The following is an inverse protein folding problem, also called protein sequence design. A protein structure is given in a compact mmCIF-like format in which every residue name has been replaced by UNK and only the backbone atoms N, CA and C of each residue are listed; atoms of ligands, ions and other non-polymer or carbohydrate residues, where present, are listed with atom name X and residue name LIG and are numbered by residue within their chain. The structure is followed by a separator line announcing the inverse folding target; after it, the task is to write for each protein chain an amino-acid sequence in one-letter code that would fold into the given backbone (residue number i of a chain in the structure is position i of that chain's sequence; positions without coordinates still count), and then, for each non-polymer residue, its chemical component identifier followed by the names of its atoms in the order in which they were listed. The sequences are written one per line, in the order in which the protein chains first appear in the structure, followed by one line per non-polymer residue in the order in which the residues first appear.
data_IF_060542149880
#
_entry.id   IF_060542149880
#
_cell.length_a   1.000
_cell.length_b   1.000
_cell.length_c   1.000
_cell.angle_alpha   90.00
_cell.angle_beta   90.00
_cell.angle_gamma   90.00
#
_symmetry.space_group_name_H-M   'P 1'
#
loop_
_entity.id
_entity.type
_entity.pdbx_description
1 polymer ?
#
# COMPACT_ATOMS: atom_id res chain seq x y z
N UNK A 1 42.85 -33.35 -28.59
CA UNK A 1 42.81 -33.06 -26.70
C UNK A 1 41.74 -31.88 -26.79
N UNK A 2 40.58 -32.45 -26.44
CA UNK A 2 39.57 -31.46 -26.71
C UNK A 2 39.01 -31.13 -24.90
N UNK A 3 38.85 -29.68 -25.13
CA UNK A 3 38.78 -29.14 -23.75
C UNK A 3 37.26 -28.49 -23.92
N UNK A 4 36.65 -29.20 -23.45
CA UNK A 4 34.83 -28.88 -23.83
C UNK A 4 34.76 -28.02 -22.70
N UNK A 5 33.91 -26.45 -22.89
CA UNK A 5 33.80 -26.10 -21.97
C UNK A 5 31.95 -25.54 -22.13
N UNK A 6 31.79 -26.46 -20.71
CA UNK A 6 30.29 -26.10 -20.66
C UNK A 6 30.13 -25.02 -19.45
N UNK A 7 30.07 -24.11 -20.35
CA UNK A 7 29.51 -23.37 -19.79
C UNK A 7 27.59 -23.29 -19.49
N UNK A 8 27.51 -23.79 -18.45
CA UNK A 8 25.90 -24.15 -17.81
C UNK A 8 25.48 -22.47 -17.44
N UNK A 9 25.13 -21.78 -17.67
CA UNK A 9 24.70 -20.29 -17.55
C UNK A 9 23.33 -20.46 -18.19
N UNK A 10 22.83 -20.86 -16.45
CA UNK A 10 21.29 -20.61 -16.60
C UNK A 10 21.13 -19.28 -16.56
N UNK A 11 20.72 -18.62 -17.30
CA UNK A 11 20.33 -17.26 -17.30
C UNK A 11 19.22 -17.15 -16.24
N UNK A 12 19.00 -16.41 -15.60
CA UNK A 12 18.05 -16.01 -14.49
C UNK A 12 17.23 -15.03 -15.55
N UNK A 13 16.80 -14.79 -16.58
CA UNK A 13 16.08 -14.24 -17.23
C UNK A 13 14.76 -14.65 -16.87
N UNK A 14 13.92 -13.91 -16.83
CA UNK A 14 12.35 -13.72 -16.85
C UNK A 14 11.63 -14.89 -18.11
N UNK A 15 10.93 -15.92 -17.86
CA UNK A 15 11.13 -16.71 -18.73
C UNK A 15 10.23 -15.84 -19.90
N UNK A 16 10.66 -16.30 -21.66
CA UNK A 16 10.02 -15.27 -22.98
C UNK A 16 8.59 -15.32 -22.72
N UNK A 17 8.20 -16.29 -22.32
CA UNK A 17 6.70 -16.23 -22.10
C UNK A 17 5.84 -15.18 -21.01
N UNK A 18 6.60 -15.32 -20.24
CA UNK A 18 6.36 -14.46 -18.84
C UNK A 18 6.47 -13.06 -19.93
N UNK A 19 7.59 -12.47 -20.81
CA UNK A 19 7.74 -11.22 -20.98
C UNK A 19 6.50 -11.19 -22.22
N UNK A 20 5.77 -12.12 -22.51
CA UNK A 20 5.63 -11.90 -24.04
C UNK A 20 4.08 -12.03 -23.44
N UNK A 21 3.57 -12.60 -22.54
CA UNK A 21 2.23 -12.46 -21.27
C UNK A 21 2.20 -10.74 -20.98
N UNK A 22 3.28 -10.72 -20.00
CA UNK A 22 2.95 -9.44 -20.09
C UNK A 22 3.03 -8.58 -21.11
N UNK A 23 3.69 -8.00 -21.84
CA UNK A 23 3.70 -7.43 -23.45
C UNK A 23 2.12 -7.39 -23.89
N UNK A 24 1.76 -8.88 -23.67
CA UNK A 24 0.69 -9.19 -24.94
C UNK A 24 -0.67 -8.56 -23.31
N UNK A 25 -0.79 -8.28 -22.36
CA UNK A 25 -1.52 -7.99 -21.15
C UNK A 25 -1.80 -6.01 -21.15
N UNK A 26 0.18 -5.57 -21.53
CA UNK A 26 0.28 -4.32 -21.99
C UNK A 26 -0.80 -3.92 -22.97
N UNK A 27 -0.69 -4.82 -23.92
CA UNK A 27 -0.90 -4.44 -25.45
C UNK A 27 -2.29 -4.01 -25.91
N UNK A 28 -3.10 -5.20 -24.94
CA UNK A 28 -4.18 -5.31 -25.22
C UNK A 28 -5.50 -4.83 -23.89
N UNK A 29 -5.09 -3.99 -22.83
CA UNK A 29 -5.44 -2.94 -22.33
C UNK A 29 -6.68 -2.25 -23.03
N UNK A 30 -7.00 -2.23 -23.99
CA UNK A 30 -8.15 -1.77 -24.65
C UNK A 30 -9.73 -2.17 -24.60
N UNK A 31 -9.53 -3.29 -24.03
CA UNK A 31 -10.79 -4.19 -24.56
C UNK A 31 -11.48 -5.03 -22.83
N UNK A 32 -10.49 -4.96 -22.02
CA UNK A 32 -10.98 -5.81 -20.93
C UNK A 32 -10.53 -5.23 -19.61
N UNK A 33 -11.28 -4.00 -19.10
CA UNK A 33 -11.32 -3.83 -17.90
C UNK A 33 -10.88 -4.12 -16.69
N UNK A 34 -11.33 -5.21 -15.93
CA UNK A 34 -11.19 -6.09 -15.36
C UNK A 34 -9.85 -6.80 -15.13
N UNK A 35 -9.11 -6.45 -16.81
CA UNK A 35 -7.49 -6.64 -16.71
C UNK A 35 -6.61 -5.55 -16.49
N UNK A 36 -7.10 -4.11 -15.84
CA UNK A 36 -6.49 -3.35 -16.08
C UNK A 36 -6.57 -2.76 -14.10
N UNK A 37 -7.28 -3.61 -13.56
CA UNK A 37 -7.30 -3.46 -12.10
C UNK A 37 -5.74 -4.31 -11.58
N UNK A 38 -5.83 -3.82 -10.59
CA UNK A 38 -4.46 -4.36 -9.48
C UNK A 38 -5.22 -5.44 -8.84
N UNK A 39 -4.89 -6.75 -8.64
CA UNK A 39 -5.31 -7.77 -7.59
C UNK A 39 -5.14 -6.59 -5.98
N UNK A 40 -6.64 -7.00 -5.41
CA UNK A 40 -7.02 -6.04 -4.57
C UNK A 40 -5.43 -6.37 -3.18
N UNK A 41 -4.91 -7.48 -2.95
CA UNK A 41 -3.73 -7.59 -2.23
C UNK A 41 -2.75 -6.01 -2.30
N UNK A 42 -2.61 -5.81 -3.90
CA UNK A 42 -1.36 -5.07 -4.16
C UNK A 42 -2.20 -3.78 -3.92
N UNK A 43 -3.34 -3.46 -3.96
CA UNK A 43 -4.09 -2.01 -3.50
C UNK A 43 -3.93 -1.94 -2.17
N UNK A 44 -3.86 -2.57 -1.50
CA UNK A 44 -4.53 -2.76 -0.30
C UNK A 44 -2.73 -2.50 0.50
N UNK A 45 -1.61 -3.28 0.01
CA UNK A 45 -0.09 -3.09 0.23
C UNK A 45 0.16 -1.66 0.10
N UNK A 46 -0.07 -0.94 -1.46
CA UNK A 46 0.12 -0.06 -1.79
C UNK A 46 -0.51 1.60 -0.66
N UNK A 47 -1.64 1.26 -0.68
CA UNK A 47 -2.52 2.29 0.17
C UNK A 47 -1.39 2.24 1.49
N UNK A 48 -1.46 1.11 2.40
CA UNK A 48 -1.28 0.97 3.62
C UNK A 48 0.58 1.15 3.98
N UNK A 49 0.96 1.60 2.39
CA UNK A 49 2.35 2.06 2.17
C UNK A 49 2.61 3.55 2.11
N UNK A 50 1.47 3.95 1.71
CA UNK A 50 1.36 5.14 1.73
C UNK A 50 0.96 6.14 2.80
N UNK A 51 -0.08 5.55 3.50
CA UNK A 51 -0.16 5.53 5.10
C UNK A 51 0.78 5.62 5.76
N UNK A 52 1.54 4.68 6.34
CA UNK A 52 2.35 4.69 6.63
C UNK A 52 3.88 6.17 6.44
N UNK A 53 3.79 6.23 4.96
CA UNK A 53 4.57 7.75 4.43
C UNK A 53 3.65 8.83 4.86
N UNK A 54 2.71 8.79 4.94
CA UNK A 54 1.80 9.64 6.12
C UNK A 54 2.12 9.91 7.14
N UNK A 55 2.52 9.41 7.74
CA UNK A 55 2.25 8.89 9.73
C UNK A 55 1.04 8.76 9.91
N UNK A 56 -0.33 7.77 9.16
CA UNK A 56 -1.55 7.58 9.20
C UNK A 56 -1.60 6.04 9.42
N UNK A 57 -0.35 5.15 9.53
CA UNK A 57 -1.03 3.79 9.13
C UNK A 57 -0.63 3.53 10.65
N UNK A 58 -0.62 4.15 11.71
CA UNK A 58 -0.81 4.16 12.97
C UNK A 58 -2.03 2.81 13.51
N UNK A 59 -1.73 1.72 14.08
CA UNK A 59 -2.87 0.81 14.36
C UNK A 59 -3.73 1.46 15.40
N UNK A 60 -3.48 2.20 16.10
CA UNK A 60 -4.00 2.82 17.10
C UNK A 60 -4.96 4.19 16.61
N UNK A 61 -4.58 4.30 15.42
CA UNK A 61 -5.36 5.34 14.72
C UNK A 61 -6.75 5.19 13.92
N UNK A 62 -7.24 4.07 14.48
CA UNK A 62 -8.72 3.63 14.66
C UNK A 62 -9.91 3.85 15.24
N UNK A 63 -10.98 4.32 14.76
CA UNK A 63 -11.94 5.21 15.40
C UNK A 63 -12.79 4.32 16.34
N UNK A 64 -12.98 2.84 16.26
CA UNK A 64 -13.33 2.08 17.53
C UNK A 64 -12.09 2.14 18.31
N UNK A 65 -11.31 2.00 18.36
CA UNK A 65 -10.00 2.37 19.14
C UNK A 65 -9.90 3.54 20.27
N UNK A 66 -10.49 4.58 19.72
CA UNK A 66 -10.51 6.15 20.62
C UNK A 66 -10.53 5.49 22.42
N UNK A 67 -11.62 5.09 22.86
CA UNK A 67 -11.80 4.61 24.00
C UNK A 67 -10.87 3.81 24.35
N UNK A 68 -10.66 2.79 24.06
CA UNK A 68 -9.41 1.95 25.00
C UNK A 68 -8.23 2.47 24.37
N UNK A 69 -7.59 3.83 23.59
CA UNK A 69 -6.32 4.12 23.55
C UNK A 69 -6.27 5.25 24.67
N UNK A 70 -7.43 5.76 24.75
CA UNK A 70 -7.75 7.24 26.01
C UNK A 70 -7.62 6.55 27.44
N UNK A 71 -8.63 5.30 27.45
CA UNK A 71 -8.46 4.93 28.94
C UNK A 71 -7.05 4.33 29.41
N UNK A 72 -6.48 3.64 28.48
CA UNK A 72 -5.06 2.72 28.21
C UNK A 72 -3.56 3.75 28.56
N UNK A 73 -3.91 4.90 28.24
CA UNK A 73 -3.04 5.93 27.96
C UNK A 73 -1.75 5.56 27.12
N UNK A 74 -2.46 4.87 25.93
CA UNK A 74 -1.16 4.93 24.99
C UNK A 74 -0.02 5.74 24.79
N UNK A 75 1.08 5.04 24.01
CA UNK A 75 2.06 5.62 23.86
C UNK A 75 1.72 6.89 22.81
N UNK A 76 0.89 6.11 22.12
CA UNK A 76 0.49 7.04 20.85
C UNK A 76 -0.62 7.80 21.39
N UNK A 77 -1.75 7.69 22.27
CA UNK A 77 -2.61 8.62 23.07
C UNK A 77 -1.67 9.79 23.42
N UNK A 78 -0.31 9.33 24.18
CA UNK A 78 0.38 10.53 25.09
C UNK A 78 0.93 11.31 24.02
N UNK A 79 1.16 10.95 23.15
CA UNK A 79 1.87 11.72 21.87
C UNK A 79 1.39 12.60 21.26
N UNK A 80 -0.34 12.84 21.02
CA UNK A 80 -1.01 13.55 20.51
C UNK A 80 -0.68 14.88 20.60
N UNK A 81 -0.25 15.26 22.15
CA UNK A 81 -0.72 16.18 22.89
C UNK A 81 -0.52 16.50 24.28
N UNK A 82 -0.58 17.82 24.95
CA UNK A 82 -0.42 17.77 26.15
C UNK A 82 -1.80 17.85 27.17
N UNK A 83 -2.92 17.92 26.70
CA UNK A 83 -4.14 17.83 27.00
C UNK A 83 -4.94 16.98 25.94
N UNK A 84 -6.33 16.24 27.42
CA UNK A 84 -7.00 15.46 26.67
C UNK A 84 -7.62 16.02 25.37
N UNK A 85 -8.24 17.29 25.28
CA UNK A 85 -9.16 17.82 24.40
C UNK A 85 -7.95 17.99 23.50
N UNK A 86 -6.51 17.95 23.40
CA UNK A 86 -5.64 18.46 22.31
C UNK A 86 -5.66 17.52 21.46
N UNK A 87 -5.76 16.06 22.58
CA UNK A 87 -5.44 14.79 22.09
C UNK A 87 -6.46 14.59 21.22
N UNK A 88 -7.66 14.39 21.70
CA UNK A 88 -9.17 13.83 20.90
C UNK A 88 -8.84 14.86 20.17
N UNK A 89 -8.81 16.28 19.82
CA UNK A 89 -9.33 16.90 18.69
C UNK A 89 -7.89 16.25 17.39
N UNK A 90 -6.96 16.16 17.90
CA UNK A 90 -5.75 15.63 16.95
C UNK A 90 -5.95 13.98 16.46
N UNK A 91 -6.26 13.04 17.37
CA UNK A 91 -6.84 11.88 16.91
C UNK A 91 -7.60 11.99 15.91
N UNK A 92 -8.86 12.69 15.94
CA UNK A 92 -9.95 13.29 15.00
C UNK A 92 -9.38 13.66 13.80
N UNK A 93 -8.57 14.58 13.84
CA UNK A 93 -8.25 15.29 12.51
C UNK A 93 -7.30 14.32 11.66
N UNK A 94 -6.33 13.37 12.63
CA UNK A 94 -5.81 12.45 12.42
C UNK A 94 -6.68 11.60 11.00
N UNK A 95 -8.13 10.87 12.02
CA UNK A 95 -8.82 10.16 11.59
C UNK A 95 -9.24 10.55 9.86
N UNK A 96 -9.84 12.24 9.93
CA UNK A 96 -10.12 12.64 9.01
C UNK A 96 -9.84 12.01 8.11
N UNK A 97 -7.36 12.76 8.15
CA UNK A 97 -7.20 12.58 7.39
C UNK A 97 -6.92 11.46 6.71
N UNK A 98 -6.79 10.52 7.29
CA UNK A 98 -6.65 8.44 7.05
C UNK A 98 -7.58 8.53 5.92
N UNK A 99 -8.84 8.78 6.63
CA UNK A 99 -9.89 7.95 5.61
C UNK A 99 -10.25 8.80 4.74
N UNK A 100 -9.63 10.34 4.14
CA UNK A 100 -9.31 11.23 3.06
C UNK A 100 -8.69 10.48 2.03
N UNK A 101 -7.14 10.41 2.96
CA UNK A 101 -6.25 9.64 1.90
C UNK A 101 -6.53 8.41 1.43
N UNK A 102 -6.91 7.45 2.13
CA UNK A 102 -7.74 5.99 1.64
C UNK A 102 -8.32 5.75 0.54
N UNK A 103 -9.47 7.10 0.16
CA UNK A 103 -9.84 7.46 -0.84
C UNK A 103 -9.15 8.03 -1.43
N UNK A 104 -8.53 8.76 -1.42
CA UNK A 104 -7.51 9.48 -2.79
C UNK A 104 -6.33 8.63 -3.32
N UNK A 105 -5.82 7.46 -2.34
CA UNK A 105 -4.45 6.54 -3.35
C UNK A 105 -5.39 5.50 -3.89
N UNK A 106 -6.82 4.86 -3.78
CA UNK A 106 -7.72 3.97 -4.63
C UNK A 106 -7.87 4.67 -5.84
N UNK A 107 -8.21 5.99 -5.71
CA UNK A 107 -8.16 6.84 -7.05
C UNK A 107 -7.20 6.95 -7.83
N UNK A 108 -5.69 7.59 -7.51
CA UNK A 108 -5.12 7.86 -7.54
C UNK A 108 -4.34 6.35 -8.33
N UNK A 109 -4.23 5.35 -7.86
CA UNK A 109 -4.23 3.87 -8.29
C UNK A 109 -4.72 3.55 -9.19
N UNK A 110 -6.36 3.59 -9.64
CA UNK A 110 -6.97 3.95 -10.39
C UNK A 110 -6.97 4.47 -12.00
N UNK A 111 -6.50 5.65 -11.72
CA UNK A 111 -6.03 6.63 -12.58
C UNK A 111 -4.89 6.36 -13.12
N UNK A 112 -4.28 5.61 -12.79
CA UNK A 112 -2.61 4.72 -13.27
C UNK A 112 -2.36 4.01 -14.16
N UNK A 113 -3.60 3.24 -14.05
CA UNK A 113 -3.84 2.07 -14.39
C UNK A 113 -4.61 1.87 -16.25
#
# INVERSE_FOLDING_TARGET
MFITFITNEHVCGPDPSDIWNFAHRTSNVSRKPDLQDLPESIVITLNDFVLDALSLGNEDLEGYRLNSIRSLRTSYWISLGTSDEEREKKFNYLLEQKTFYCGQIRTCIAEAL
#
